data_IF_466962872740
#
_entry.id   IF_466962872740
#
_cell.length_a   1.000
_cell.length_b   1.000
_cell.length_c   1.000
_cell.angle_alpha   90.00
_cell.angle_beta   90.00
_cell.angle_gamma   90.00
#
_symmetry.space_group_name_H-M   'P 1'
#
loop_
_entity.id
_entity.type
_entity.pdbx_description
1 polymer ?
#
# COMPACT_ATOMS: atom_id res chain seq x y z
N UNK A 1 9.18 31.19 -5.04
CA UNK A 1 7.74 30.17 -5.09
C UNK A 1 8.31 29.03 -4.62
N UNK A 2 7.92 28.80 -3.31
CA UNK A 2 8.29 27.54 -2.39
C UNK A 2 6.65 26.67 -3.08
N UNK A 3 7.95 25.76 -3.40
CA UNK A 3 6.92 24.43 -4.10
C UNK A 3 6.16 23.27 -2.57
N UNK A 4 5.19 23.05 -2.51
CA UNK A 4 4.65 22.67 -1.22
C UNK A 4 5.78 21.22 -0.62
N UNK A 5 5.64 21.62 0.44
CA UNK A 5 6.43 20.94 1.54
C UNK A 5 6.08 19.46 1.70
N UNK A 6 6.74 18.62 1.47
CA UNK A 6 6.37 17.20 2.02
C UNK A 6 5.34 17.54 3.30
N UNK A 7 4.71 16.91 3.12
CA UNK A 7 3.64 16.74 4.51
C UNK A 7 4.07 15.72 5.15
N UNK A 8 4.44 15.98 6.77
CA UNK A 8 5.43 15.70 7.49
C UNK A 8 4.83 14.31 7.73
N UNK A 9 5.56 13.27 7.97
CA UNK A 9 5.32 12.05 8.37
C UNK A 9 4.47 11.57 9.44
N UNK A 10 3.68 10.37 8.97
CA UNK A 10 2.11 10.78 9.77
C UNK A 10 2.74 10.15 11.40
N UNK A 11 1.96 10.69 12.37
CA UNK A 11 1.97 10.51 13.83
C UNK A 11 1.67 8.97 14.28
N UNK A 12 2.07 8.68 15.28
CA UNK A 12 1.76 6.89 15.65
C UNK A 12 0.18 7.31 15.90
N UNK A 13 -0.40 8.38 16.49
CA UNK A 13 -1.76 8.22 16.71
C UNK A 13 -2.32 8.08 15.61
N UNK A 14 -2.37 9.06 14.49
CA UNK A 14 -2.71 9.03 13.46
C UNK A 14 -3.17 7.60 12.57
N UNK A 15 -2.03 6.62 12.68
CA UNK A 15 -1.85 5.51 12.06
C UNK A 15 -2.75 4.27 12.54
N UNK A 16 -2.44 4.80 13.80
CA UNK A 16 -3.78 3.90 14.72
C UNK A 16 -5.18 4.09 14.73
N UNK A 17 -5.42 5.73 14.60
CA UNK A 17 -6.87 6.16 14.34
C UNK A 17 -7.06 5.58 12.68
N UNK A 18 -6.29 5.77 11.60
CA UNK A 18 -6.67 5.30 10.36
C UNK A 18 -6.96 3.68 10.29
N UNK A 19 -5.93 3.15 11.19
CA UNK A 19 -6.31 1.30 11.45
C UNK A 19 -7.25 0.90 11.98
N UNK A 20 -7.70 1.74 13.04
CA UNK A 20 -9.20 1.45 13.60
C UNK A 20 -10.28 1.89 12.87
N UNK A 21 -10.44 2.80 12.26
CA UNK A 21 -11.79 3.16 11.65
C UNK A 21 -12.04 2.18 10.34
N UNK A 22 -10.06 1.61 9.49
CA UNK A 22 -10.54 0.72 8.75
C UNK A 22 -11.19 -0.34 9.53
N UNK A 23 -10.64 -0.87 10.58
CA UNK A 23 -11.10 -1.71 11.13
C UNK A 23 -12.59 -2.04 11.20
N UNK A 24 -13.37 -1.01 11.53
CA UNK A 24 -14.61 -0.80 12.45
C UNK A 24 -15.62 -0.69 10.68
N UNK A 25 -15.41 -0.23 9.98
CA UNK A 25 -15.53 0.29 8.83
C UNK A 25 -15.80 -1.43 8.17
N UNK A 26 -14.78 -1.94 8.09
CA UNK A 26 -14.75 -3.34 7.48
C UNK A 26 -15.06 -4.71 8.18
N UNK A 27 -15.42 -4.07 9.40
CA UNK A 27 -16.38 -5.57 10.50
C UNK A 27 -17.62 -5.05 9.92
N UNK A 28 -18.33 -4.07 10.14
CA UNK A 28 -19.67 -3.86 9.76
C UNK A 28 -19.63 -4.19 8.19
N UNK A 29 -19.11 -4.11 7.25
CA UNK A 29 -19.47 -4.35 5.62
C UNK A 29 -19.37 -5.46 5.74
N UNK A 30 -18.56 -6.50 6.55
CA UNK A 30 -18.77 -7.74 6.29
C UNK A 30 -20.12 -8.75 6.80
N UNK A 31 -20.74 -8.57 8.15
CA UNK A 31 -21.81 -9.02 8.34
C UNK A 31 -23.13 -8.28 7.81
N UNK A 32 -22.61 -7.29 7.23
CA UNK A 32 -24.45 -6.90 6.61
C UNK A 32 -23.94 -6.78 4.80
N UNK A 33 -23.08 -7.08 4.68
CA UNK A 33 -22.75 -7.93 3.19
C UNK A 33 -23.51 -9.05 3.07
N UNK A 34 -22.82 -10.00 3.96
CA UNK A 34 -23.62 -11.27 3.81
C UNK A 34 -25.05 -11.39 4.54
N UNK A 35 -25.32 -10.89 5.45
CA UNK A 35 -27.13 -10.56 5.04
C UNK A 35 -27.54 -10.28 4.39
N UNK A 36 -27.20 -9.69 2.90
CA UNK A 36 -27.95 -8.69 2.18
C UNK A 36 -28.41 -10.04 0.96
N UNK A 37 -26.39 -10.38 1.05
CA UNK A 37 -25.96 -11.73 -0.46
C UNK A 37 -26.96 -13.22 0.31
N UNK A 38 -28.05 -13.29 0.95
CA UNK A 38 -28.44 -14.29 2.22
C UNK A 38 -30.04 -13.99 1.38
N UNK A 39 -30.18 -12.68 1.54
CA UNK A 39 -31.64 -12.67 0.95
C UNK A 39 -32.12 -11.85 -0.20
N UNK A 40 -30.76 -12.17 -1.06
CA UNK A 40 -30.67 -12.19 -2.47
C UNK A 40 -29.94 -11.94 -3.30
N UNK A 41 -29.69 -14.43 -3.33
CA UNK A 41 -28.77 -14.67 -3.78
C UNK A 41 -28.36 -14.10 -5.23
N UNK A 42 -29.56 -14.13 -5.93
CA UNK A 42 -30.01 -13.76 -7.50
C UNK A 42 -28.92 -12.71 -8.35
N UNK A 43 -28.80 -11.35 -7.29
CA UNK A 43 -28.34 -9.96 -7.51
C UNK A 43 -27.11 -9.66 -6.91
N UNK A 44 -25.40 -10.37 -6.82
CA UNK A 44 -24.68 -10.01 -6.68
C UNK A 44 -24.09 -9.01 -7.59
N UNK A 45 -23.74 -9.13 -8.36
CA UNK A 45 -23.33 -8.11 -9.03
C UNK A 45 -23.79 -6.55 -9.21
N UNK A 46 -25.12 -6.66 -9.45
CA UNK A 46 -26.20 -5.41 -9.26
C UNK A 46 -25.90 -5.16 -7.22
N UNK A 47 -25.82 -5.83 -6.34
CA UNK A 47 -25.28 -5.46 -5.33
C UNK A 47 -24.18 -4.34 -5.13
N UNK A 48 -23.24 -5.12 -5.68
CA UNK A 48 -21.64 -4.76 -5.70
C UNK A 48 -21.52 -3.27 -6.50
N UNK A 49 -22.69 -3.40 -7.47
CA UNK A 49 -22.55 -2.14 -9.03
C UNK A 49 -23.40 -0.99 -7.85
N UNK A 50 -24.30 -1.26 -7.25
CA UNK A 50 -24.84 -0.31 -5.96
C UNK A 50 -24.38 0.41 -4.98
N UNK A 51 -23.62 -0.80 -4.48
CA UNK A 51 -22.65 -0.17 -3.75
C UNK A 51 -20.97 0.96 -4.27
N UNK A 52 -20.63 0.64 -5.39
CA UNK A 52 -19.39 1.49 -6.16
C UNK A 52 -20.55 2.74 -6.51
N UNK A 53 -21.97 2.83 -6.95
CA UNK A 53 -22.40 4.25 -7.72
C UNK A 53 -22.82 4.79 -6.24
N UNK A 54 -23.34 4.70 -4.90
CA UNK A 54 -23.71 5.09 -3.52
C UNK A 54 -22.26 5.64 -3.25
N UNK A 55 -21.28 4.81 -3.09
CA UNK A 55 -20.02 5.49 -3.03
C UNK A 55 -19.74 6.89 -3.53
N UNK A 56 -19.89 7.02 -5.23
CA UNK A 56 -19.58 7.85 -5.60
C UNK A 56 -20.42 9.07 -5.35
N UNK A 57 -21.92 8.74 -5.39
CA UNK A 57 -23.08 9.49 -4.63
C UNK A 57 -22.19 10.33 -3.45
N UNK A 58 -21.67 9.65 -2.37
CA UNK A 58 -21.22 9.92 -1.07
C UNK A 58 -19.76 10.81 -1.33
N UNK A 59 -19.60 10.50 -2.49
CA UNK A 59 -18.16 11.26 -2.64
C UNK A 59 -18.46 12.81 -3.14
N UNK A 60 -19.61 12.68 -4.34
CA UNK A 60 -20.19 14.35 -4.17
C UNK A 60 -20.68 15.00 -3.32
N UNK A 61 -21.20 14.37 -2.30
CA UNK A 61 -21.97 15.12 -1.68
C UNK A 61 -20.58 15.49 -0.69
N UNK A 62 -20.30 14.45 -0.48
CA UNK A 62 -18.83 15.34 0.90
C UNK A 62 -17.85 16.19 -0.06
N UNK A 63 -17.65 16.31 -1.15
CA UNK A 63 -17.30 17.71 -1.65
C UNK A 63 -18.29 18.96 -2.01
N UNK A 64 -19.76 18.71 -1.72
CA UNK A 64 -20.69 19.90 -1.71
C UNK A 64 -20.44 20.32 0.46
N UNK A 65 -20.42 19.38 0.85
CA UNK A 65 -20.25 19.41 2.20
C UNK A 65 -19.09 20.34 2.81
N UNK A 66 -17.84 19.65 2.42
CA UNK A 66 -16.34 20.36 2.94
C UNK A 66 -15.49 20.98 1.69
N UNK A 67 -14.75 21.73 1.82
CA UNK A 67 -14.32 22.67 0.65
C UNK A 67 -12.41 21.87 0.87
N UNK A 68 -12.38 21.34 1.64
CA UNK A 68 -11.50 20.36 1.59
C UNK A 68 -11.45 18.80 1.32
N UNK A 69 -12.77 18.76 0.15
CA UNK A 69 -13.22 17.44 -0.62
C UNK A 69 -12.70 17.58 -1.84
N UNK A 70 -12.01 17.56 -3.12
CA UNK A 70 -12.01 18.62 -4.17
C UNK A 70 -11.96 17.02 -4.95
N UNK A 71 -13.47 17.23 -5.49
CA UNK A 71 -13.52 16.19 -6.95
C UNK A 71 -13.07 16.44 -7.81
N UNK A 72 -12.05 14.74 -8.60
CA UNK A 72 -11.16 14.70 -9.40
C UNK A 72 -11.54 16.17 -10.47
N UNK A 73 -10.65 16.77 -11.28
CA UNK A 73 -10.93 16.86 -12.91
C UNK A 73 -10.99 15.61 -13.47
N UNK A 74 -11.65 15.50 -14.37
CA UNK A 74 -12.32 14.39 -15.09
C UNK A 74 -11.45 14.63 -16.43
N UNK A 75 -10.18 14.31 -16.34
CA UNK A 75 -8.50 13.82 -17.04
C UNK A 75 -8.17 12.70 -17.97
N UNK A 76 -8.29 12.39 -19.08
CA UNK A 76 -8.37 11.15 -19.42
C UNK A 76 -6.67 10.88 -19.35
N UNK A 77 -5.45 11.52 -19.15
CA UNK A 77 -4.56 11.11 -18.64
C UNK A 77 -4.23 10.42 -17.45
N UNK A 78 -4.55 10.92 -16.43
CA UNK A 78 -5.29 10.22 -15.02
C UNK A 78 -6.02 9.16 -14.91
N UNK A 79 -6.81 9.22 -15.98
CA UNK A 79 -7.64 7.90 -16.03
C UNK A 79 -6.88 6.58 -16.34
N UNK A 80 -6.52 6.91 -17.65
CA UNK A 80 -5.59 5.98 -18.14
C UNK A 80 -4.26 5.53 -17.39
N UNK A 81 -3.74 5.91 -16.42
CA UNK A 81 -2.89 6.11 -15.86
C UNK A 81 -3.13 5.09 -14.26
N UNK A 82 -4.51 4.96 -13.97
CA UNK A 82 -5.23 4.48 -13.24
C UNK A 82 -6.05 3.49 -13.36
N UNK A 83 -5.64 3.00 -14.65
CA UNK A 83 -7.05 2.17 -15.25
C UNK A 83 -6.40 0.74 -14.75
N UNK A 84 -5.21 0.36 -14.67
CA UNK A 84 -4.86 -0.73 -13.96
C UNK A 84 -5.03 -1.45 -12.28
N UNK A 85 -5.30 -0.25 -11.71
CA UNK A 85 -5.66 -0.43 -10.55
C UNK A 85 -6.95 -0.45 -10.28
N UNK A 86 -8.02 0.11 -11.22
CA UNK A 86 -9.41 0.49 -11.09
C UNK A 86 -9.83 -1.32 -11.90
N UNK A 87 -9.05 -1.34 -12.96
CA UNK A 87 -9.47 -3.16 -13.56
C UNK A 87 -8.62 -4.54 -12.52
N UNK A 88 -7.81 -4.07 -12.08
CA UNK A 88 -8.03 -5.35 -10.86
C UNK A 88 -8.72 -5.50 -9.62
N UNK A 89 -8.60 -4.45 -9.40
CA UNK A 89 -10.21 -4.39 -8.50
C UNK A 89 -11.40 -4.90 -8.81
N UNK A 90 -12.23 -4.51 -10.29
CA UNK A 90 -13.30 -4.78 -10.46
C UNK A 90 -13.01 -6.22 -10.81
N UNK A 91 -12.07 -6.55 -11.36
CA UNK A 91 -12.12 -8.33 -12.06
C UNK A 91 -11.56 -9.35 -10.46
N UNK A 92 -11.05 -8.23 -9.82
CA UNK A 92 -10.80 -9.28 -7.93
C UNK A 92 -11.92 -9.48 -7.72
N UNK A 93 -13.09 -8.47 -7.00
CA UNK A 93 -14.38 -8.60 -7.01
C UNK A 93 -15.10 -9.35 -7.66
N UNK A 94 -15.17 -9.34 -8.67
CA UNK A 94 -15.40 -10.76 -9.50
C UNK A 94 -15.55 -12.22 -9.03
N UNK A 95 -13.95 -12.22 -9.00
CA UNK A 95 -13.19 -13.26 -8.41
C UNK A 95 -13.76 -13.28 -7.39
N UNK A 96 -13.25 -13.26 -6.48
CA UNK A 96 -13.58 -12.68 -5.22
C UNK A 96 -15.39 -13.65 -5.09
N UNK A 97 -16.51 -12.72 -5.44
CA UNK A 97 -17.35 -13.28 -5.64
C UNK A 97 -17.69 -14.69 -6.09
N UNK A 98 -17.49 -15.02 -7.09
CA UNK A 98 -17.64 -16.45 -7.68
C UNK A 98 -16.55 -17.22 -6.80
N UNK A 99 -15.47 -17.25 -5.82
CA UNK A 99 -14.92 -18.13 -5.04
C UNK A 99 -16.33 -18.42 -4.24
N UNK A 100 -16.52 -17.22 -3.61
CA UNK A 100 -17.82 -17.37 -2.16
C UNK A 100 -18.78 -17.55 -2.89
N UNK A 101 -19.35 -18.17 -3.55
CA UNK A 101 -20.08 -18.65 -4.52
C UNK A 101 -20.00 -20.42 -4.67
N UNK A 102 -18.90 -20.96 -5.13
CA UNK A 102 -18.26 -21.90 -5.29
C UNK A 102 -17.80 -22.99 -4.47
N UNK A 103 -17.10 -22.17 -3.21
CA UNK A 103 -16.40 -22.90 -2.06
C UNK A 103 -17.13 -22.50 -0.28
N UNK A 104 -16.89 -23.32 0.25
CA UNK A 104 -17.36 -23.04 1.48
C UNK A 104 -16.74 -22.18 2.44
N UNK A 105 -16.75 -21.62 3.32
CA UNK A 105 -15.81 -20.64 4.61
C UNK A 105 -14.60 -21.03 4.97
N UNK A 106 -14.34 -22.19 4.60
CA UNK A 106 -13.32 -22.46 5.26
C UNK A 106 -12.55 -22.76 4.31
N UNK A 107 -12.80 -23.46 2.95
CA UNK A 107 -11.56 -22.92 1.88
C UNK A 107 -11.04 -21.42 1.60
N UNK A 108 -12.33 -20.82 1.76
CA UNK A 108 -12.16 -18.94 1.15
C UNK A 108 -10.75 -18.72 2.36
N UNK A 109 -10.69 -19.45 3.66
CA UNK A 109 -9.55 -19.16 4.68
C UNK A 109 -8.03 -18.90 3.77
N UNK A 110 -8.06 -20.27 3.04
CA UNK A 110 -6.87 -20.71 2.05
C UNK A 110 -6.40 -19.36 1.63
N UNK A 111 -7.25 -18.67 0.45
CA UNK A 111 -7.42 -17.57 -0.26
C UNK A 111 -7.26 -16.67 0.56
N UNK A 112 -7.24 -16.25 1.69
CA UNK A 112 -7.23 -15.01 2.85
C UNK A 112 -5.20 -15.64 2.91
N UNK A 113 -5.36 -16.70 3.41
CA UNK A 113 -3.88 -17.43 4.13
C UNK A 113 -2.71 -17.15 2.84
N UNK A 114 -3.13 -16.67 1.67
CA UNK A 114 -2.32 -16.73 0.39
C UNK A 114 -2.00 -14.82 0.15
N UNK A 115 -3.15 -14.46 0.59
CA UNK A 115 -2.91 -12.65 0.16
C UNK A 115 -1.37 -12.22 0.84
N UNK A 116 -1.19 -12.13 2.28
CA UNK A 116 0.24 -11.97 2.64
C UNK A 116 1.38 -11.90 1.93
N UNK A 117 1.82 -13.24 1.80
CA UNK A 117 2.79 -13.68 0.94
C UNK A 117 2.76 -13.21 -0.50
N UNK A 118 1.48 -13.75 -1.28
CA UNK A 118 1.96 -12.82 -2.59
C UNK A 118 1.71 -11.53 -2.36
N UNK A 119 1.43 -10.36 -1.99
CA UNK A 119 1.54 -9.24 -1.12
C UNK A 119 3.05 -9.01 -1.27
N UNK A 120 3.40 -9.39 -0.43
CA UNK A 120 5.38 -9.75 -0.51
C UNK A 120 5.91 -9.89 -1.62
N UNK A 121 5.10 -10.82 -2.35
CA UNK A 121 6.14 -11.14 -3.34
C UNK A 121 5.86 -9.88 -4.38
N UNK A 122 4.42 -9.13 -4.78
CA UNK A 122 4.09 -8.20 -5.42
C UNK A 122 5.03 -7.18 -5.56
N UNK A 123 5.16 -6.63 -3.91
CA UNK A 123 5.38 -5.12 -3.34
C UNK A 123 7.11 -5.65 -3.92
N UNK A 124 7.78 -6.86 -3.40
CA UNK A 124 9.27 -7.13 -3.65
C UNK A 124 9.73 -6.40 -5.17
N UNK A 125 8.79 -7.34 -6.33
CA UNK A 125 9.20 -7.14 -7.67
C UNK A 125 8.65 -6.02 -7.78
N UNK A 126 7.84 -4.89 -7.55
CA UNK A 126 7.67 -3.52 -7.70
C UNK A 126 8.50 -2.85 -7.78
N UNK A 127 8.86 -2.80 -6.21
CA UNK A 127 9.46 -2.01 -5.61
C UNK A 127 11.27 -2.03 -5.73
N UNK A 128 11.64 -3.17 -6.24
CA UNK A 128 12.48 -4.02 -6.49
C UNK A 128 13.61 -3.96 -4.76
N UNK A 129 12.99 -4.22 -3.96
CA UNK A 129 13.27 -3.67 -2.70
C UNK A 129 13.15 -4.91 -1.53
N UNK A 130 14.19 -6.21 -1.31
CA UNK A 130 13.96 -7.58 -0.74
C UNK A 130 13.27 -7.42 0.75
N UNK A 131 12.67 -7.91 1.51
CA UNK A 131 11.96 -7.67 2.54
C UNK A 131 12.78 -8.67 3.43
N UNK A 132 13.14 -8.08 4.74
CA UNK A 132 14.09 -8.64 5.61
C UNK A 132 13.35 -9.96 6.19
N UNK A 133 14.44 -10.74 6.75
CA UNK A 133 14.14 -12.41 7.08
C UNK A 133 13.04 -12.43 8.08
N UNK A 134 12.98 -11.54 9.32
CA UNK A 134 11.95 -11.15 10.63
C UNK A 134 10.66 -10.91 9.64
N UNK A 135 10.24 -10.34 8.52
CA UNK A 135 8.98 -10.05 7.81
C UNK A 135 8.38 -11.12 7.27
N UNK A 136 9.43 -11.94 6.93
CA UNK A 136 8.94 -13.06 6.07
C UNK A 136 8.87 -14.30 7.29
N UNK A 137 9.20 -14.23 8.16
CA UNK A 137 8.70 -15.12 9.27
C UNK A 137 7.35 -14.70 10.02
N UNK A 138 7.36 -13.41 9.69
CA UNK A 138 5.93 -13.10 10.28
C UNK A 138 5.09 -13.32 9.54
N UNK A 139 5.19 -13.41 8.00
CA UNK A 139 3.86 -13.63 7.00
C UNK A 139 4.20 -15.01 6.47
N UNK A 140 4.72 -15.67 7.40
CA UNK A 140 5.07 -17.31 7.27
C UNK A 140 4.39 -17.50 8.51
N UNK A 141 4.24 -17.27 9.27
CA UNK A 141 2.90 -17.47 10.87
C UNK A 141 2.05 -17.08 10.37
N UNK A 142 1.55 -15.76 10.00
CA UNK A 142 0.25 -15.30 9.88
C UNK A 142 -0.73 -16.17 8.82
N UNK A 143 0.50 -16.69 7.61
CA UNK A 143 -0.45 -17.93 6.56
C UNK A 143 -0.45 -18.81 7.14
N UNK A 144 0.21 -19.50 7.83
CA UNK A 144 0.18 -20.92 8.46
C UNK A 144 -0.57 -20.82 9.48
N UNK A 145 -1.34 -19.99 10.19
CA UNK A 145 -2.46 -19.41 10.73
C UNK A 145 -3.60 -19.32 10.25
N UNK A 146 -3.70 -19.16 9.32
CA UNK A 146 -5.06 -19.22 8.56
C UNK A 146 -5.35 -20.66 7.72
N UNK A 147 -4.43 -21.26 7.57
CA UNK A 147 -3.97 -22.84 6.99
C UNK A 147 -4.60 -23.67 8.50
N UNK A 148 -3.59 -23.53 9.44
CA UNK A 148 -4.18 -23.76 10.80
C UNK A 148 -5.74 -24.36 11.72
N UNK A 149 -6.37 -22.70 10.71
CA UNK A 149 -8.08 -22.38 11.13
C UNK A 149 -8.85 -23.70 10.37
N UNK A 150 -8.53 -24.39 9.41
CA UNK A 150 -8.83 -24.91 8.29
C UNK A 150 -8.87 -26.17 8.62
N UNK A 151 -7.97 -27.18 9.34
CA UNK A 151 -7.83 -28.41 9.30
C UNK A 151 -8.60 -29.28 9.94
N UNK A 152 -9.90 -28.92 10.48
CA UNK A 152 -10.79 -30.08 11.00
C UNK A 152 -12.40 -29.37 10.32
N UNK A 153 -12.57 -27.93 9.99
CA UNK A 153 -13.50 -28.09 9.42
C UNK A 153 -13.90 -28.47 7.99
N UNK A 154 -12.77 -28.88 7.43
CA UNK A 154 -12.59 -29.45 5.56
C UNK A 154 -12.59 -30.69 6.13
N UNK A 155 -13.98 -31.63 6.41
CA UNK A 155 -14.29 -32.63 6.25
C UNK A 155 -14.36 -32.67 4.48
N UNK A 156 -13.14 -33.21 4.09
CA UNK A 156 -12.76 -33.84 2.54
C UNK A 156 -14.27 -34.28 2.02
N UNK A 157 -15.47 -33.30 1.76
CA UNK A 157 -16.32 -34.01 0.87
C UNK A 157 -15.56 -33.47 0.06
N UNK A 158 -15.87 -34.89 -1.22
CA UNK A 158 -15.25 -34.67 -2.84
C UNK A 158 -15.86 -34.07 -3.68
N UNK A 159 -16.72 -32.86 -3.01
CA UNK A 159 -17.16 -31.77 -4.27
C UNK A 159 -16.44 -30.75 -3.81
N UNK A 160 -15.42 -29.94 -3.47
CA UNK A 160 -14.81 -29.18 -3.77
C UNK A 160 -14.63 -28.40 -5.25
N UNK A 161 -15.51 -27.59 -5.60
CA UNK A 161 -14.91 -27.29 -7.02
C UNK A 161 -13.61 -26.53 -7.18
N UNK A 162 -13.15 -27.51 -8.31
CA UNK A 162 -11.70 -27.34 -8.80
C UNK A 162 -11.51 -25.61 -9.45
N UNK A 163 -12.15 -24.91 -9.76
CA UNK A 163 -12.73 -24.08 -10.35
C UNK A 163 -13.01 -22.75 -9.43
N UNK A 164 -13.79 -23.30 -7.76
CA UNK A 164 -13.80 -22.66 -6.65
C UNK A 164 -12.38 -22.35 -6.16
N UNK A 165 -11.47 -23.28 -6.34
CA UNK A 165 -10.11 -23.23 -5.47
C UNK A 165 -9.30 -22.07 -6.50
N UNK A 166 -9.37 -22.07 -7.58
CA UNK A 166 -8.35 -21.27 -8.68
C UNK A 166 -8.79 -19.75 -8.64
N UNK A 167 -10.67 -19.64 -8.67
CA UNK A 167 -10.92 -18.37 -8.23
C UNK A 167 -10.47 -17.49 -7.24
N UNK A 168 -10.51 -18.76 -5.89
CA UNK A 168 -9.90 -18.45 -4.58
C UNK A 168 -8.31 -17.42 -5.09
N UNK A 169 -7.36 -18.60 -5.39
CA UNK A 169 -6.03 -18.28 -5.75
C UNK A 169 -6.28 -16.64 -6.43
N UNK A 170 -6.73 -16.79 -7.62
CA UNK A 170 -6.82 -15.67 -8.55
C UNK A 170 -7.31 -14.16 -7.65
N UNK A 171 -8.18 -14.07 -6.71
CA UNK A 171 -8.89 -12.94 -6.09
C UNK A 171 -7.78 -13.08 -4.88
N UNK A 172 -7.34 -13.78 -4.51
CA UNK A 172 -5.78 -13.39 -3.65
C UNK A 172 -4.92 -12.37 -4.02
N UNK A 173 -4.49 -13.00 -5.66
CA UNK A 173 -3.44 -12.23 -6.22
C UNK A 173 -4.14 -11.05 -6.70
N UNK A 174 -5.13 -10.87 -7.00
CA UNK A 174 -5.71 -9.83 -7.11
C UNK A 174 -6.20 -8.48 -6.24
N UNK A 175 -6.24 -8.99 -4.72
CA UNK A 175 -5.94 -7.99 -3.58
C UNK A 175 -4.50 -7.55 -3.43
N UNK A 176 -3.69 -8.75 -3.82
CA UNK A 176 -2.62 -8.24 -3.81
C UNK A 176 -1.97 -7.41 -4.58
N UNK A 177 -2.25 -7.90 -5.36
CA UNK A 177 -1.69 -6.37 -6.77
C UNK A 177 -2.51 -5.74 -6.61
N UNK A 178 -3.85 -5.32 -6.35
CA UNK A 178 -4.72 -3.79 -5.70
C UNK A 178 -3.99 -3.23 -5.26
N UNK A 179 -3.43 -4.09 -3.72
CA UNK A 179 -2.85 -2.95 -2.73
C UNK A 179 -1.76 -2.27 -2.94
N UNK A 180 -0.80 -2.89 -3.55
CA UNK A 180 0.48 -2.47 -4.65
C UNK A 180 0.33 -1.11 -5.06
N UNK A 181 -0.42 -1.97 -6.17
CA UNK A 181 -1.12 -0.55 -7.06
C UNK A 181 -1.62 0.68 -6.36
N UNK A 182 -2.56 0.48 -5.56
CA UNK A 182 -2.94 1.64 -4.89
C UNK A 182 -1.56 2.85 -4.31
N UNK A 183 -0.55 1.86 -3.70
CA UNK A 183 0.23 2.61 -2.96
C UNK A 183 1.37 3.27 -4.03
N UNK A 184 1.28 2.81 -5.32
CA UNK A 184 2.15 3.33 -6.78
C UNK A 184 0.74 4.37 -7.36
N UNK A 185 0.10 4.21 -7.25
CA UNK A 185 -1.15 5.33 -8.01
C UNK A 185 -1.17 6.32 -7.68
N UNK A 186 -1.03 6.45 -5.64
CA UNK A 186 -1.23 8.05 -4.76
C UNK A 186 -0.62 8.67 -5.54
N UNK A 187 0.69 9.01 -5.55
CA UNK A 187 1.97 10.05 -6.29
C UNK A 187 1.15 10.61 -7.39
N UNK A 188 -0.06 10.01 -8.31
CA UNK A 188 -0.29 9.99 -9.87
C UNK A 188 -1.56 10.74 -9.48
N UNK A 189 -2.09 10.94 -8.01
CA UNK A 189 -3.13 11.76 -8.07
C UNK A 189 -2.96 13.05 -6.71
N UNK A 190 -1.96 13.30 -6.88
CA UNK A 190 -1.46 14.18 -5.98
C UNK A 190 -1.27 13.78 -4.40
N UNK A 191 -1.15 12.62 -4.42
CA UNK A 191 -1.61 12.05 -3.35
C UNK A 191 -2.77 12.32 -2.64
N UNK A 192 -3.90 12.37 -3.10
CA UNK A 192 -5.35 12.34 -2.38
C UNK A 192 -5.97 10.90 -2.57
N UNK A 193 -5.88 10.81 -1.33
CA UNK A 193 -6.84 9.20 -1.24
C UNK A 193 -8.25 9.17 -1.69
N UNK A 194 -8.72 10.29 -1.38
CA UNK A 194 -10.38 10.91 -1.65
C UNK A 194 -10.18 10.92 -3.39
N UNK A 195 -9.22 11.44 -4.03
CA UNK A 195 -9.28 11.49 -5.07
C UNK A 195 -8.87 9.77 -6.02
N UNK A 196 -8.28 9.66 -5.69
CA UNK A 196 -7.87 8.28 -5.82
C UNK A 196 -9.53 6.80 -5.56
N UNK A 197 -10.11 7.36 -4.47
CA UNK A 197 -11.28 6.73 -3.96
C UNK A 197 -12.51 6.57 -4.97
N UNK A 198 -12.76 8.18 -5.67
CA UNK A 198 -13.16 8.25 -6.64
C UNK A 198 -13.18 7.45 -8.08
N UNK A 199 -11.78 7.83 -8.26
CA UNK A 199 -11.63 6.53 -9.98
C UNK A 199 -11.54 5.38 -9.34
N UNK A 200 -11.35 4.70 -8.01
CA UNK A 200 -11.57 3.39 -8.19
C UNK A 200 -13.11 3.21 -8.17
N UNK A 201 -14.08 3.69 -7.32
CA UNK A 201 -15.64 3.65 -7.06
C UNK A 201 -15.70 3.72 -8.65
N UNK A 202 -15.35 4.41 -9.20
CA UNK A 202 -16.53 5.51 -10.43
C UNK A 202 -16.11 4.43 -11.64
N UNK A 203 -14.79 4.04 -11.82
CA UNK A 203 -13.94 3.16 -12.56
C UNK A 203 -14.64 1.96 -12.59
N UNK A 204 -14.95 1.34 -11.26
CA UNK A 204 -15.20 -0.25 -11.14
C UNK A 204 -16.50 -0.13 -11.35
N UNK A 205 -17.80 0.99 -10.95
CA UNK A 205 -18.97 0.77 -11.25
C UNK A 205 -18.91 0.38 -12.92
N UNK A 206 -17.88 1.47 -13.82
CA UNK A 206 -18.35 1.68 -15.17
C UNK A 206 -17.66 0.10 -16.20
N UNK A 207 -16.88 -0.54 -14.96
CA UNK A 207 -16.58 -1.78 -15.43
C UNK A 207 -17.23 -3.03 -15.39
N UNK A 208 -18.06 -2.93 -14.41
CA UNK A 208 -19.04 -4.09 -13.90
C UNK A 208 -20.27 -3.97 -14.63
N UNK A 209 -20.62 -2.83 -15.60
CA UNK A 209 -22.17 -2.45 -16.14
C UNK A 209 -21.81 -3.28 -17.06
N UNK A 210 -20.89 -4.11 -17.84
CA UNK A 210 -21.01 -4.94 -18.89
C UNK A 210 -21.61 -6.57 -18.44
N UNK A 211 -20.62 -6.68 -17.55
CA UNK A 211 -20.73 -7.82 -16.41
C UNK A 211 -22.41 -7.71 -16.04
N UNK A 212 -22.87 -7.13 -15.11
CA UNK A 212 -23.95 -7.05 -15.13
C UNK A 212 -25.00 -7.29 -16.19
N UNK A 213 -24.76 -6.64 -17.65
CA UNK A 213 -25.59 -7.11 -18.47
C UNK A 213 -25.65 -8.78 -18.87
N UNK A 214 -24.49 -9.04 -18.95
CA UNK A 214 -23.84 -10.27 -19.25
C UNK A 214 -24.08 -11.28 -18.58
N UNK A 215 -24.24 -11.37 -17.21
CA UNK A 215 -24.93 -12.01 -16.13
C UNK A 215 -26.79 -11.83 -16.20
N UNK A 216 -27.25 -11.37 -17.19
CA UNK A 216 -28.77 -11.62 -16.74
C UNK A 216 -29.12 -10.68 -15.94
N UNK A 217 -28.79 -9.99 -14.85
CA UNK A 217 -29.37 -9.69 -13.76
C UNK A 217 -30.06 -8.65 -14.06
N UNK A 218 -29.63 -8.03 -14.60
CA UNK A 218 -30.23 -6.50 -15.28
C UNK A 218 -31.86 -7.06 -16.37
N UNK A 219 -31.69 -8.22 -16.92
CA UNK A 219 -32.80 -8.82 -17.55
C UNK A 219 -33.90 -9.03 -16.61
N UNK A 220 -33.08 -9.83 -15.44
CA UNK A 220 -34.60 -10.18 -14.22
C UNK A 220 -34.89 -8.94 -13.64
N UNK A 221 -34.42 -8.08 -13.26
CA UNK A 221 -34.89 -6.78 -13.00
C UNK A 221 -35.68 -6.05 -13.76
N UNK A 222 -35.52 -6.03 -15.31
CA UNK A 222 -36.50 -5.96 -15.83
C UNK A 222 -37.82 -6.57 -16.26
N UNK A 223 -37.77 -8.34 -16.14
CA UNK A 223 -38.92 -8.76 -15.70
C UNK A 223 -39.70 -8.57 -14.63
N UNK A 224 -39.15 -8.78 -13.74
CA UNK A 224 -39.99 -8.32 -12.05
C UNK A 224 -40.85 -6.76 -12.08
N UNK A 225 -39.88 -5.61 -13.33
CA UNK A 225 -40.81 -4.22 -12.93
C UNK A 225 -41.60 -4.53 -14.31
N UNK A 226 -42.11 -5.62 -15.10
CA UNK A 226 -42.58 -5.21 -16.15
C UNK A 226 -43.71 -6.57 -15.09
N UNK A 227 -43.70 -7.29 -14.58
CA UNK A 227 -45.08 -8.35 -13.60
C UNK A 227 -45.66 -6.87 -12.67
N UNK A 228 -44.96 -6.51 -12.33
CA UNK A 228 -45.03 -4.93 -11.21
C UNK A 228 -46.20 -4.15 -12.43
N UNK A 229 -45.59 -3.54 -13.17
CA UNK A 229 -46.09 -2.68 -13.95
C UNK A 229 -47.10 -3.15 -14.64
N UNK A 230 -46.69 -4.16 -15.34
CA UNK A 230 -48.12 -4.40 -16.35
C UNK A 230 -48.90 -6.34 -16.06
N UNK A 231 -48.74 -6.91 -14.70
CA UNK A 231 -49.33 -7.74 -14.27
C UNK A 231 -49.50 -9.22 -15.25
N UNK A 232 -48.31 -9.51 -15.63
CA UNK A 232 -47.63 -10.68 -16.34
C UNK A 232 -47.97 -12.07 -15.65
N UNK A 233 -48.89 -12.61 -16.00
CA UNK A 233 -49.17 -13.90 -15.58
C UNK A 233 -48.14 -15.18 -15.05
N UNK A 234 -46.96 -15.06 -16.08
CA UNK A 234 -45.43 -15.35 -15.27
C UNK A 234 -45.16 -15.11 -14.41
N UNK A 235 -45.21 -15.06 -13.22
CA UNK A 235 -44.63 -14.30 -11.73
C UNK A 235 -43.12 -14.91 -12.19
N UNK A 236 -42.25 -14.20 -12.26
CA UNK A 236 -40.38 -14.48 -12.35
C UNK A 236 -40.30 -15.47 -10.64
N UNK A 237 -39.97 -16.22 -10.59
CA UNK A 237 -39.69 -17.05 -9.48
C UNK A 237 -38.54 -16.79 -8.57
N UNK A 238 -38.13 -15.11 -8.19
CA UNK A 238 -37.11 -14.66 -7.77
C UNK A 238 -37.75 -14.18 -6.33
N UNK A 239 -37.33 -14.86 -5.21
CA UNK A 239 -37.78 -14.63 -3.95
C UNK A 239 -36.57 -13.71 -3.36
N UNK A 240 -37.04 -12.60 -3.50
CA UNK A 240 -36.06 -11.11 -2.96
C UNK A 240 -37.35 -10.86 -2.19
N UNK A 241 -36.23 -10.59 -1.04
CA UNK A 241 -36.79 -9.50 0.17
C UNK A 241 -35.86 -8.26 -0.13
N UNK A 242 -37.37 -7.20 -0.91
CA UNK A 242 -36.70 -5.83 -1.54
C UNK A 242 -36.62 -4.76 -0.35
N UNK A 243 -37.13 -5.44 0.91
CA UNK A 243 -37.00 -3.90 2.06
C UNK A 243 -34.91 -4.28 2.46
N UNK A 244 -34.88 -5.57 2.44
CA UNK A 244 -33.15 -6.11 2.92
C UNK A 244 -32.55 -5.94 2.07
N UNK A 245 -32.77 -5.86 0.84
CA UNK A 245 -31.97 -5.70 -0.36
C UNK A 245 -31.92 -4.32 -0.25
N UNK A 246 -32.71 -3.31 -0.13
CA UNK A 246 -32.11 -1.99 -0.81
C UNK A 246 -32.11 -1.18 0.52
N UNK A 247 -32.67 -1.38 1.84
CA UNK A 247 -31.58 -1.15 3.43
C UNK A 247 -30.14 -1.65 3.43
N UNK A 248 -30.10 -2.75 2.85
CA UNK A 248 -29.18 -3.54 2.89
C UNK A 248 -27.95 -3.27 1.87
N UNK A 249 -28.38 -2.14 0.80
CA UNK A 249 -27.45 -1.89 -0.17
C UNK A 249 -27.46 -0.60 -0.22
N UNK A 250 -28.03 0.03 0.79
CA UNK A 250 -27.65 1.48 1.42
C UNK A 250 -26.91 2.08 1.96
N UNK A 251 -27.03 0.95 2.84
CA UNK A 251 -26.12 0.75 4.51
C UNK A 251 -24.94 -0.10 3.84
N UNK A 252 -24.86 -0.95 3.12
CA UNK A 252 -23.58 -1.53 2.62
C UNK A 252 -22.61 -0.36 1.52
N UNK A 253 -23.63 0.43 0.94
CA UNK A 253 -22.55 1.53 0.08
C UNK A 253 -21.90 2.20 0.43
N UNK A 254 -22.64 2.51 2.14
CA UNK A 254 -22.41 3.78 2.98
C UNK A 254 -20.87 3.51 3.75
N UNK A 255 -20.54 2.07 4.15
CA UNK A 255 -20.09 1.10 4.86
C UNK A 255 -18.82 0.97 3.79
N UNK A 256 -19.43 0.68 2.44
CA UNK A 256 -18.09 0.47 1.17
C UNK A 256 -17.79 1.86 1.20
N UNK A 257 -17.86 2.97 0.66
CA UNK A 257 -16.94 4.15 0.50
C UNK A 257 -16.43 4.30 1.89
N UNK A 258 -16.57 3.80 3.22
CA UNK A 258 -15.77 4.41 4.47
C UNK A 258 -14.49 3.36 4.15
N UNK A 259 -14.81 2.24 4.06
CA UNK A 259 -14.14 0.94 4.13
C UNK A 259 -13.51 1.25 2.62
N UNK A 260 -13.53 1.21 1.48
CA UNK A 260 -12.58 2.18 0.46
C UNK A 260 -11.81 3.53 0.60
N UNK A 261 -11.75 4.47 1.29
CA UNK A 261 -11.42 5.39 2.10
C UNK A 261 -10.54 5.12 2.52
N UNK A 262 -11.07 4.63 3.82
CA UNK A 262 -9.29 3.72 4.94
C UNK A 262 -8.92 3.59 4.64
N UNK A 263 -9.22 2.01 3.21
CA UNK A 263 -7.90 1.06 2.71
C UNK A 263 -6.84 2.37 2.32
N UNK A 264 -7.50 2.93 1.52
CA UNK A 264 -6.47 3.69 1.11
C UNK A 264 -5.89 5.07 1.65
N UNK A 265 -6.13 5.69 2.50
CA UNK A 265 -5.59 6.26 3.62
C UNK A 265 -4.98 5.12 4.71
N UNK A 266 -5.27 4.10 5.13
CA UNK A 266 -4.53 3.04 5.58
C UNK A 266 -2.97 2.98 4.73
N UNK A 267 -3.07 2.43 3.43
CA UNK A 267 -2.03 2.11 2.67
C UNK A 267 -0.83 3.43 2.52
N UNK A 268 -1.68 4.73 2.68
CA UNK A 268 -1.00 6.09 2.25
C UNK A 268 0.30 6.04 3.38
N UNK A 269 -0.74 6.16 4.96
CA UNK A 269 0.44 6.05 6.14
C UNK A 269 0.79 4.95 6.27
N UNK A 270 1.02 4.31 5.72
CA UNK A 270 1.27 2.56 6.40
C UNK A 270 2.27 2.19 5.34
N UNK A 271 1.98 1.12 4.44
CA UNK A 271 2.35 0.08 3.30
C UNK A 271 1.31 -0.52 2.74
N UNK A 272 1.12 -0.82 1.48
CA UNK A 272 0.72 -2.43 1.38
C UNK A 272 0.46 -3.56 2.20
N UNK A 273 2.25 -3.89 2.25
CA UNK A 273 2.50 -4.57 2.93
C UNK A 273 1.78 -5.13 4.51
N UNK A 274 1.79 -3.94 5.63
CA UNK A 274 1.37 -3.11 6.52
C UNK A 274 -0.03 -3.50 6.65
N UNK A 275 -0.98 -3.15 5.52
CA UNK A 275 -2.02 -2.72 5.77
C UNK A 275 -2.71 -4.54 5.41
N UNK A 276 -2.02 -5.40 4.33
CA UNK A 276 -2.15 -6.77 5.04
C UNK A 276 -2.09 -7.24 6.30
N UNK A 277 -1.32 -7.13 6.95
CA UNK A 277 -0.82 -7.53 8.29
C UNK A 277 -2.15 -7.23 8.90
N UNK A 278 -2.97 -6.08 8.84
CA UNK A 278 -3.50 -5.05 9.42
C UNK A 278 -5.02 -5.62 8.97
N UNK A 279 -4.98 -6.47 7.75
CA UNK A 279 -6.53 -6.88 6.99
C UNK A 279 -6.46 -8.53 7.82
N UNK A 280 -5.35 -8.78 8.35
CA UNK A 280 -4.95 -10.33 8.94
C UNK A 280 -5.61 -10.05 10.21
N UNK A 281 -5.13 -9.37 11.13
CA UNK A 281 -5.74 -8.90 12.19
C UNK A 281 -7.58 -9.18 12.49
N UNK A 282 -7.96 -7.64 10.84
CA UNK A 282 -8.96 -7.81 10.96
C UNK A 282 -10.02 -8.98 10.92
N UNK A 283 -9.76 -10.13 10.19
CA UNK A 283 -9.91 -11.54 9.98
C UNK A 283 -10.18 -12.50 11.29
N UNK A 284 -8.74 -12.08 12.43
CA UNK A 284 -9.37 -12.59 13.58
C UNK A 284 -10.76 -11.85 14.50
N UNK A 285 -10.62 -10.53 14.53
CA UNK A 285 -11.35 -9.89 15.25
C UNK A 285 -13.00 -10.14 14.51
N UNK A 286 -13.19 -10.66 13.27
CA UNK A 286 -14.08 -11.06 12.74
C UNK A 286 -14.67 -12.15 13.09
N UNK A 287 -13.71 -13.17 13.32
CA UNK A 287 -13.64 -14.64 13.80
C UNK A 287 -14.33 -14.32 15.40
N UNK A 288 -13.83 -14.31 16.27
CA UNK A 288 -14.12 -13.44 17.35
C UNK A 288 -15.10 -13.14 17.35
N UNK A 289 -16.03 -11.88 17.07
CA UNK A 289 -17.21 -11.33 17.10
C UNK A 289 -18.25 -12.01 16.36
N UNK A 290 -17.99 -12.56 15.84
CA UNK A 290 -18.70 -14.04 14.92
C UNK A 290 -19.36 -14.73 15.91
N UNK A 291 -18.19 -16.00 16.46
CA UNK A 291 -18.42 -16.13 17.75
C UNK A 291 -19.30 -15.65 18.95
N UNK A 292 -19.05 -14.65 18.98
CA UNK A 292 -19.85 -14.01 20.39
C UNK A 292 -21.12 -13.46 19.76
N UNK A 293 -21.11 -13.05 18.43
CA UNK A 293 -22.86 -12.85 18.12
C UNK A 293 -23.51 -13.82 17.82
N UNK A 294 -22.83 -15.16 17.49
CA UNK A 294 -23.70 -15.97 16.99
C UNK A 294 -23.67 -17.14 18.01
N UNK A 295 -23.15 -16.88 19.41
CA UNK A 295 -23.40 -18.19 20.46
C UNK A 295 -22.20 -19.27 19.71
N UNK A 296 -21.51 -19.25 19.11
CA UNK A 296 -20.93 -20.83 17.95
C UNK A 296 -19.72 -21.17 19.06
N UNK A 297 -19.19 -22.14 19.09
CA UNK A 297 -18.36 -22.88 19.65
C UNK A 297 -17.16 -22.97 18.99
N UNK A 298 -15.75 -22.31 20.20
CA UNK A 298 -14.55 -21.99 19.88
C UNK A 298 -14.04 -23.53 19.48
N UNK A 299 -13.62 -23.99 18.24
CA UNK A 299 -12.81 -25.04 18.34
C UNK A 299 -11.58 -24.71 18.60
N UNK A 300 -10.63 -25.93 18.98
CA UNK A 300 -8.83 -25.70 19.55
C UNK A 300 -8.47 -25.13 18.70
N UNK A 301 -8.44 -25.80 17.47
CA UNK A 301 -7.92 -24.90 15.99
C UNK A 301 -7.93 -23.38 15.19
N UNK A 302 -9.65 -23.21 15.77
CA UNK A 302 -9.79 -21.59 15.69
C UNK A 302 -8.79 -21.22 16.96
N UNK A 303 -8.54 -21.44 18.25
CA UNK A 303 -8.06 -20.69 18.72
C UNK A 303 -6.83 -20.96 18.32
N UNK A 304 -5.99 -21.84 18.06
CA UNK A 304 -4.67 -21.69 18.31
C UNK A 304 -4.52 -20.88 16.59
N UNK A 305 -5.03 -20.72 14.96
CA UNK A 305 -5.31 -19.72 14.48
C UNK A 305 -5.21 -18.39 14.72
N UNK A 306 -6.15 -18.01 16.22
CA UNK A 306 -6.03 -16.70 16.38
C UNK A 306 -4.60 -16.51 16.93
N UNK A 307 -4.27 -17.47 17.69
CA UNK A 307 -2.65 -16.90 18.52
C UNK A 307 -1.65 -16.97 17.77
N UNK A 308 -1.42 -18.10 16.42
CA UNK A 308 -0.59 -17.41 15.53
C UNK A 308 -0.75 -16.23 14.64
N UNK A 309 -1.82 -15.98 14.43
CA UNK A 309 -1.95 -15.03 13.29
C UNK A 309 -1.88 -13.66 14.07
N UNK A 310 -2.23 -13.54 15.38
CA UNK A 310 -2.00 -12.64 15.97
C UNK A 310 -0.60 -12.45 16.83
N UNK A 311 0.03 -13.30 16.74
CA UNK A 311 1.68 -13.31 17.29
C UNK A 311 2.40 -13.22 15.96
N UNK A 312 2.36 -13.54 14.65
CA UNK A 312 2.84 -13.24 13.50
C UNK A 312 2.69 -11.90 13.74
N UNK A 313 1.25 -11.11 13.44
CA UNK A 313 1.27 -9.66 13.05
C UNK A 313 1.45 -8.61 14.17
N UNK A 314 1.68 -9.06 15.70
CA UNK A 314 2.80 -8.15 16.63
C UNK A 314 4.33 -8.01 16.25
N UNK A 315 4.58 -9.26 15.97
CA UNK A 315 6.06 -9.79 15.33
C UNK A 315 6.27 -9.01 14.13
N UNK A 316 5.71 -8.96 13.31
CA UNK A 316 5.64 -7.94 11.91
C UNK A 316 5.44 -6.20 12.85
N UNK A 317 4.88 -5.67 13.89
CA UNK A 317 4.53 -4.60 14.08
C UNK A 317 6.02 -4.12 14.66
N UNK A 318 6.47 -5.29 15.44
CA UNK A 318 7.85 -4.94 16.41
C UNK A 318 8.76 -4.82 15.49
N UNK A 319 9.16 -5.58 14.22
CA UNK A 319 10.34 -5.45 13.55
C UNK A 319 10.17 -4.00 12.74
N UNK A 320 8.79 -3.65 11.99
CA UNK A 320 8.52 -2.23 11.53
C UNK A 320 8.91 -1.37 12.52
N UNK A 321 8.53 -0.83 14.13
CA UNK A 321 8.96 -0.43 14.81
C UNK A 321 10.44 -0.38 14.82
N UNK A 322 11.30 -1.15 15.09
CA UNK A 322 12.81 -1.20 15.23
C UNK A 322 13.22 -0.55 13.76
N UNK A 323 12.69 -1.21 12.47
CA UNK A 323 13.27 -0.15 11.40
C UNK A 323 12.99 1.02 11.80
N UNK A 324 11.54 1.56 11.66
CA UNK A 324 11.70 2.92 12.16
C UNK A 324 12.59 3.39 12.76
N UNK A 325 12.72 2.90 14.10
CA UNK A 325 13.41 3.44 15.24
C UNK A 325 14.82 3.18 14.69
N UNK A 326 15.88 2.51 13.63
CA UNK A 326 17.07 2.39 13.19
C UNK A 326 17.06 3.80 12.23
N UNK A 327 15.68 4.04 11.39
CA UNK A 327 16.36 5.15 10.36
C UNK A 327 15.93 6.46 11.17
N UNK A 328 15.68 6.66 12.16
CA UNK A 328 15.27 7.83 12.83
C UNK A 328 16.91 8.16 14.04
N UNK A 329 17.06 6.82 14.08
CA UNK A 329 18.48 7.45 15.20
C UNK A 329 19.85 6.12 14.50
N UNK A 330 20.28 7.38 13.52
CA UNK A 330 21.39 6.19 12.73
C UNK A 330 22.70 5.95 13.46
N UNK A 331 22.86 6.83 14.68
CA UNK A 331 24.05 6.40 15.63
C UNK A 331 23.89 4.78 16.52
N UNK A 332 23.44 4.08 15.89
CA UNK A 332 23.09 2.43 16.47
C UNK A 332 23.10 1.53 15.61
N UNK A 333 23.33 1.64 13.67
CA UNK A 333 23.95 0.74 13.23
C UNK A 333 25.32 -0.24 14.03
N UNK A 334 25.03 -1.44 13.48
CA UNK A 334 26.13 -1.93 14.06
C UNK A 334 27.14 -1.70 12.58
N UNK A 335 28.34 -1.85 12.61
CA UNK A 335 29.34 -1.95 11.75
C UNK A 335 29.47 -3.31 10.82
N UNK A 336 29.50 -2.92 9.80
CA UNK A 336 29.53 -4.03 8.73
C UNK A 336 30.66 -5.48 9.16
N UNK A 337 29.84 -6.35 9.54
CA UNK A 337 30.81 -7.84 9.58
C UNK A 337 32.16 -8.21 8.41
N UNK A 338 33.01 -7.51 8.49
CA UNK A 338 33.90 -7.58 7.70
C UNK A 338 34.28 -9.34 8.29
N UNK A 339 33.90 -10.25 7.51
CA UNK A 339 34.44 -11.96 7.35
C UNK A 339 35.23 -11.95 7.04
N UNK A 340 36.32 -11.76 7.87
CA UNK A 340 37.96 -12.23 7.71
C UNK A 340 37.68 -14.01 8.05
N UNK A 341 37.80 -14.20 6.73
CA UNK A 341 37.98 -15.72 7.19
C UNK A 341 39.13 -16.17 5.51
N UNK A 342 39.97 -16.59 5.99
CA UNK A 342 41.75 -17.07 5.45
C UNK A 342 41.69 -17.03 4.41
N UNK A 343 42.27 -16.82 3.31
CA UNK A 343 42.62 -17.39 2.02
C UNK A 343 44.25 -17.15 2.09
N UNK A 344 44.73 -18.41 2.30
CA UNK A 344 46.03 -18.85 2.20
C UNK A 344 45.90 -19.96 0.76
N UNK A 345 46.80 -19.65 0.02
CA UNK A 345 47.46 -20.81 -1.36
C UNK A 345 46.67 -20.56 -2.37
N UNK A 346 47.71 -19.76 -3.39
CA UNK A 346 48.23 -20.51 -4.57
C UNK A 346 47.85 -21.08 -5.50
N UNK A 347 47.85 -20.23 -7.04
CA UNK A 347 48.82 -20.29 -8.06
C UNK A 347 47.32 -21.29 -9.81
N UNK A 348 48.37 -20.62 -10.44
CA UNK A 348 48.02 -21.00 -12.01
C UNK A 348 46.94 -20.76 -12.47
N UNK A 349 47.47 -19.27 -13.52
CA UNK A 349 47.37 -19.73 -14.85
C UNK A 349 46.37 -20.02 -15.85
N UNK A 350 45.93 -18.73 -17.02
CA UNK A 350 45.58 -19.27 -17.96
C UNK A 350 44.27 -19.80 -18.54
N UNK A 351 43.25 -18.79 -19.31
CA UNK A 351 43.15 -19.11 -21.09
C UNK A 351 42.00 -17.75 -21.66
N UNK A 352 42.32 -17.29 -22.55
CA UNK A 352 41.60 -16.36 -23.35
C UNK A 352 39.72 -17.08 -23.73
N UNK A 353 38.45 -16.71 -24.10
CA UNK A 353 38.10 -16.83 -25.25
C UNK A 353 37.29 -15.37 -25.34
N UNK A 354 36.90 -14.98 -26.13
CA UNK A 354 36.35 -13.98 -26.87
C UNK A 354 34.64 -13.71 -26.99
N UNK A 355 34.21 -12.74 -26.65
CA UNK A 355 32.82 -11.82 -27.73
C UNK A 355 31.64 -12.10 -27.08
N UNK A 356 31.05 -10.60 -26.12
CA UNK A 356 30.34 -10.17 -26.56
C UNK A 356 29.85 -8.92 -25.07
N UNK A 357 30.25 -7.72 -26.25
CA UNK A 357 30.03 -6.46 -25.05
C UNK A 357 28.67 -5.76 -25.19
N UNK A 358 28.30 -5.71 -23.88
CA UNK A 358 27.52 -4.38 -23.31
C UNK A 358 27.72 -3.77 -22.36
N UNK A 359 28.23 -2.69 -21.96
CA UNK A 359 28.65 -2.19 -20.87
C UNK A 359 27.74 -2.20 -19.54
N UNK A 360 28.83 -3.31 -18.72
CA UNK A 360 28.08 -2.75 -17.31
C UNK A 360 29.75 -2.36 -16.74
N UNK A 361 30.11 -1.35 -16.34
CA UNK A 361 31.14 -1.18 -15.51
C UNK A 361 30.94 -1.65 -14.02
N UNK A 362 31.69 -2.73 -14.25
CA UNK A 362 32.27 -3.65 -12.80
C UNK A 362 33.11 -2.97 -11.93
N UNK A 363 32.50 -3.13 -10.43
CA UNK A 363 33.01 -2.58 -9.23
C UNK A 363 33.76 -2.97 -8.84
N UNK A 364 35.39 -2.92 -9.04
CA UNK A 364 36.29 -3.55 -8.45
C UNK A 364 37.43 -2.59 -8.43
N UNK A 365 38.46 -1.83 -8.09
CA UNK A 365 39.63 -1.09 -8.23
C UNK A 365 39.83 0.17 -7.30
N UNK A 366 40.51 -0.23 -6.60
CA UNK A 366 41.34 0.82 -5.63
C UNK A 366 41.01 2.35 -5.24
N UNK A 367 40.90 2.61 -3.37
CA UNK A 367 40.48 3.72 -2.80
C UNK A 367 41.82 4.70 -3.52
N UNK A 368 42.09 4.98 -4.52
CA UNK A 368 42.41 6.09 -4.86
C UNK A 368 41.92 6.86 -5.95
N UNK A 369 41.43 8.60 -5.84
CA UNK A 369 40.75 9.34 -5.84
C UNK A 369 41.40 9.33 -7.33
N UNK A 370 40.76 9.13 -8.76
CA UNK A 370 41.73 9.19 -9.84
C UNK A 370 40.99 10.46 -10.57
N UNK A 371 39.73 10.99 -10.19
CA UNK A 371 38.93 11.88 -10.72
C UNK A 371 38.19 12.73 -9.81
N UNK A 372 37.86 14.00 -9.77
CA UNK A 372 37.29 14.81 -8.85
C UNK A 372 36.05 14.84 -8.35
N UNK A 373 35.37 13.98 -9.08
CA UNK A 373 33.92 13.40 -8.86
C UNK A 373 33.98 12.05 -8.10
N UNK A 374 35.24 11.43 -8.03
CA UNK A 374 35.24 10.18 -7.41
C UNK A 374 35.41 10.58 -5.64
N UNK A 375 35.63 11.42 -5.27
CA UNK A 375 35.38 12.43 -3.94
C UNK A 375 34.75 12.51 -3.38
N UNK A 376 33.49 13.24 -4.23
CA UNK A 376 31.89 13.10 -4.02
C UNK A 376 31.51 11.73 -3.53
N UNK A 377 31.77 10.48 -4.71
CA UNK A 377 31.85 9.12 -4.71
C UNK A 377 31.45 8.92 -3.07
N UNK A 378 32.70 8.65 -2.69
CA UNK A 378 33.54 8.71 -1.46
C UNK A 378 32.66 9.14 -0.25
N UNK A 379 32.50 10.13 -0.58
CA UNK A 379 31.47 11.06 0.64
C UNK A 379 30.11 10.91 0.61
N UNK A 380 29.41 9.83 0.11
CA UNK A 380 28.15 9.51 0.45
C UNK A 380 27.71 8.72 1.45
N UNK A 381 26.80 9.05 2.27
CA UNK A 381 26.36 9.15 3.11
C UNK A 381 27.49 9.53 4.67
N UNK A 382 28.41 10.43 4.53
CA UNK A 382 29.25 11.02 5.44
C UNK A 382 28.67 12.94 5.29
N UNK A 383 29.02 13.00 6.23
CA UNK A 383 28.53 14.89 6.58
C UNK A 383 29.61 15.78 5.72
N UNK A 384 29.22 16.77 4.59
CA UNK A 384 30.30 16.92 3.59
C UNK A 384 29.95 18.75 3.84
N UNK A 385 30.46 19.39 3.77
CA UNK A 385 30.58 21.17 3.79
C UNK A 385 30.30 21.74 1.92
N UNK A 386 29.26 22.23 2.11
CA UNK A 386 28.94 22.67 0.62
C UNK A 386 28.62 24.59 0.96
N UNK A 387 29.24 24.68 0.08
CA UNK A 387 29.44 26.61 -0.39
C UNK A 387 28.20 26.88 -1.50
N UNK A 388 27.65 27.65 -1.48
CA UNK A 388 26.72 28.07 -2.35
C UNK A 388 26.83 29.25 -2.77
N UNK A 389 26.50 29.88 -3.70
CA UNK A 389 26.51 31.44 -4.19
C UNK A 389 25.32 32.22 -3.30
N UNK A 390 26.27 33.00 -3.00
CA UNK A 390 25.27 34.21 -2.13
C UNK A 390 25.79 34.07 -0.61
N UNK A 391 26.77 33.91 -0.28
CA UNK A 391 27.21 33.74 1.23
C UNK A 391 26.59 32.52 1.90
N UNK A 392 25.66 31.33 1.64
CA UNK A 392 25.39 30.26 2.14
C UNK A 392 26.22 29.44 2.05
N UNK A 393 26.35 28.80 3.32
CA UNK A 393 26.97 27.64 3.70
C UNK A 393 26.48 26.29 4.05
N UNK A 394 26.36 25.68 3.95
CA UNK A 394 25.99 23.96 4.52
C UNK A 394 26.90 22.90 5.00
N UNK A 395 26.51 22.58 6.13
CA UNK A 395 26.89 21.57 6.31
C UNK A 395 25.94 20.48 6.68
N UNK A 396 25.89 18.91 5.92
CA UNK A 396 25.05 17.77 6.54
C UNK A 396 25.25 16.30 5.69
N UNK A 397 24.54 15.91 6.02
CA UNK A 397 24.51 14.04 5.29
C UNK A 397 24.37 13.76 3.68
N UNK A 398 25.68 13.97 2.90
CA UNK A 398 24.95 13.53 1.76
C UNK A 398 24.22 12.26 1.35
N UNK A 399 23.24 12.09 0.42
CA UNK A 399 22.94 10.73 0.37
C UNK A 399 22.63 10.90 -1.57
N UNK A 400 22.85 11.50 -2.06
CA UNK A 400 22.69 11.33 -3.30
C UNK A 400 23.08 12.58 -4.47
N UNK A 401 24.00 12.30 -5.72
CA UNK A 401 24.18 13.44 -6.13
C UNK A 401 23.89 13.00 -7.87
N UNK A 402 24.05 13.77 -9.07
CA UNK A 402 23.88 13.63 -10.38
C UNK A 402 25.09 14.61 -10.90
N UNK A 403 25.30 13.87 -11.65
CA UNK A 403 26.23 14.36 -13.33
C UNK A 403 25.86 16.22 -12.69
N UNK A 404 25.32 16.76 -12.53
CA UNK A 404 24.98 18.28 -12.63
C UNK A 404 25.41 19.09 -11.31
N UNK A 405 25.43 17.74 -9.98
CA UNK A 405 26.22 18.35 -9.03
C UNK A 405 24.65 18.78 -7.99
N UNK A 406 22.89 18.64 -8.53
CA UNK A 406 22.17 18.12 -7.28
C UNK A 406 22.52 17.12 -6.81
N UNK A 407 22.65 18.08 -5.77
CA UNK A 407 22.75 17.18 -3.70
C UNK A 407 21.37 17.02 -3.67
N UNK A 408 20.99 15.85 -2.56
CA UNK A 408 20.61 15.67 -1.46
C UNK A 408 21.00 15.56 -0.10
N UNK A 409 20.74 15.83 0.93
CA UNK A 409 21.61 16.22 1.74
C UNK A 409 20.57 15.82 2.95
N UNK A 410 20.87 15.21 4.61
CA UNK A 410 20.00 15.41 5.26
C UNK A 410 20.79 15.70 6.53
N UNK A 411 20.22 16.28 7.58
CA UNK A 411 20.80 16.73 8.64
C UNK A 411 21.42 18.42 8.58
N UNK A 412 20.96 19.29 7.80
CA UNK A 412 21.35 20.04 7.58
C UNK A 412 21.81 21.56 8.13
N UNK A 413 23.04 21.99 8.82
CA UNK A 413 23.06 23.12 9.40
C UNK A 413 23.38 24.31 7.89
N UNK A 414 22.60 24.88 8.12
CA UNK A 414 22.72 26.23 6.79
C UNK A 414 22.94 27.57 7.43
N UNK A 415 23.94 27.81 6.95
CA UNK A 415 24.68 29.71 7.92
C UNK A 415 24.38 30.12 6.25
N UNK A 416 23.94 31.79 6.97
CA UNK A 416 23.51 32.48 5.55
C UNK A 416 24.43 33.86 6.54
N UNK A 417 25.36 34.18 6.15
CA UNK A 417 26.47 35.79 6.24
C UNK A 417 25.66 36.79 5.53
N UNK A 418 25.05 37.59 6.70
CA UNK A 418 24.19 39.04 6.81
C UNK A 418 24.93 39.88 7.51
N UNK A 419 25.39 40.85 6.43
CA UNK A 419 26.17 42.18 6.77
C UNK A 419 25.36 43.05 6.84
N UNK A 420 25.46 43.37 7.93
CA UNK A 420 24.20 44.65 8.85
C UNK A 420 25.38 45.74 8.83
N UNK A 421 24.98 46.82 7.90
CA UNK A 421 25.59 48.43 7.45
C UNK A 421 27.17 48.12 6.73
N UNK A 422 26.73 47.95 5.44
CA UNK A 422 27.65 48.29 4.45
C UNK A 422 28.25 49.70 4.20
N UNK A 423 28.02 50.60 5.35
CA UNK A 423 28.90 52.00 5.12
C UNK A 423 29.88 52.31 5.57
N UNK A 424 30.17 51.28 6.38
CA UNK A 424 31.31 51.66 7.67
C UNK A 424 32.38 50.32 7.20
N UNK A 425 33.56 50.56 6.24
CA UNK A 425 34.05 49.59 5.46
C UNK A 425 35.16 49.24 6.89
N UNK A 426 35.31 49.70 8.26
CA UNK A 426 36.80 49.66 9.27
C UNK A 426 36.08 48.56 10.45
N UNK A 427 34.77 48.02 10.58
CA UNK A 427 34.20 47.34 11.36
C UNK A 427 32.59 46.79 10.84
N UNK A 428 32.75 45.72 10.13
CA UNK A 428 31.33 45.39 9.13
C UNK A 428 30.71 44.15 10.39
N UNK A 429 29.97 44.49 10.99
CA UNK A 429 28.84 43.90 11.52
C UNK A 429 28.16 42.48 11.02
N UNK A 430 28.71 41.43 10.66
CA UNK A 430 28.69 40.28 10.40
C UNK A 430 27.82 39.27 11.30
N UNK A 431 26.56 39.19 10.72
CA UNK A 431 25.58 38.22 11.61
C UNK A 431 25.57 37.12 10.93
N UNK A 432 26.06 35.65 11.40
CA UNK A 432 25.49 34.92 11.08
C UNK A 432 23.94 34.03 11.62
N UNK A 433 23.34 34.00 10.25
CA UNK A 433 21.74 33.48 10.58
C UNK A 433 21.91 32.04 10.31
N UNK A 434 21.86 31.06 11.47
CA UNK A 434 21.81 29.69 11.46
C UNK A 434 20.33 28.40 11.22
N UNK A 435 20.40 28.37 10.16
CA UNK A 435 18.55 26.94 10.59
C UNK A 435 19.17 25.92 9.89
N UNK A 436 18.33 24.85 10.88
CA UNK A 436 18.51 23.21 10.55
C UNK A 436 17.45 22.46 9.70
N UNK A 437 17.63 22.08 8.84
CA UNK A 437 16.78 21.24 8.07
C UNK A 437 17.17 20.12 7.46
N UNK A 438 15.98 19.27 7.88
CA UNK A 438 15.94 17.66 8.73
C UNK A 438 16.42 17.40 7.01
N UNK A 439 15.99 17.57 5.93
CA UNK A 439 15.89 17.31 4.58
C UNK A 439 15.90 18.51 3.29
N UNK A 440 17.31 18.48 2.69
CA UNK A 440 17.62 19.60 1.74
C UNK A 440 17.72 18.87 0.45
N UNK A 441 17.24 19.44 -0.86
CA UNK A 441 17.36 19.51 -2.13
C UNK A 441 18.17 20.65 -2.73
N UNK A 442 19.26 20.35 -3.30
CA UNK A 442 20.90 21.49 -3.35
C UNK A 442 20.16 21.25 -4.81
N UNK A 443 19.94 22.36 -5.81
CA UNK A 443 20.57 22.66 -7.53
C UNK A 443 21.53 22.76 -7.52
N UNK A 444 22.37 22.08 -8.77
CA UNK A 444 24.01 22.12 -8.77
C UNK A 444 24.49 23.56 -9.24
N UNK A 445 23.73 24.53 -10.10
CA UNK A 445 23.94 25.74 -10.85
C UNK A 445 24.20 26.74 -9.55
N UNK A 446 23.88 26.15 -8.05
CA UNK A 446 24.45 27.06 -6.96
C UNK A 446 25.68 26.36 -6.06
N UNK A 447 26.01 25.44 -6.17
CA UNK A 447 27.17 24.82 -5.95
C UNK A 447 28.25 25.39 -6.29
N UNK A 448 29.26 26.17 -5.54
CA UNK A 448 30.58 26.50 -5.77
C UNK A 448 31.63 25.51 -5.37
N UNK A 449 31.17 25.16 -3.74
CA UNK A 449 32.36 24.01 -3.47
C UNK A 449 31.67 22.93 -2.85
N UNK A 450 32.31 21.93 -2.94
CA UNK A 450 31.75 20.71 -1.99
C UNK A 450 33.01 20.28 -0.95
N UNK A 451 33.28 19.76 -0.11
CA UNK A 451 34.00 19.54 0.76
C UNK A 451 33.73 18.17 1.41
N UNK A 452 34.37 16.77 1.28
CA UNK A 452 34.12 16.22 2.52
C UNK A 452 34.83 16.81 4.17
N UNK A 453 33.97 16.24 5.01
CA UNK A 453 34.07 16.72 6.37
C UNK A 453 35.63 16.06 6.60
N UNK A 454 36.02 16.36 7.77
CA UNK A 454 37.60 16.31 8.33
C UNK A 454 37.31 14.85 8.86
N UNK A 455 37.87 13.85 8.25
CA UNK A 455 37.83 12.11 8.74
C UNK A 455 38.97 12.36 10.25
#
# INVERSE_FOLDING_TARGET
MTGPSAPPPATKAQIVAVVSFYMVAALVMVFVNKLVLNAAPELPILFLFNQMLIAVILLHLSATLSSQVKIPSWDYSIAKSLFPVVSVNAVGLVWNTLCLRAVDASYFQIARGLVLPLTIAVAAIHGRKTPSLLVLVAATLVTGGFLIGTTHSATITAATSQAGLLYGVLSALAIAVHAVLIGAALPKVHGSALELAYWTNAGTAVLLMPVLLLTGEAQKLWSVSQAWAYGSAQQPSININWNVFLVGSFVTGVFGFLLCVASLISIKVTSPVTHMFTSAVRSVLQTVLGVLIFKDIITANRLASIGVILFGSCLYTWVKSKESQRRNNPGNAPAPKTNDEEANGKGATEKYSTTHSILMADVAGSGAVQEPFDLIRLSLSERVYVKLRGDRELTGVLHAYDGHMNLIMSDVEESIMIVENPENPENPNVKVAKRNVEMLFVRGDGVILVSPGSR
#
